data_IF_618195267358
#
_entry.id   IF_618195267358
#
_cell.length_a   1.000
_cell.length_b   1.000
_cell.length_c   1.000
_cell.angle_alpha   90.00
_cell.angle_beta   90.00
_cell.angle_gamma   90.00
#
_symmetry.space_group_name_H-M   'P 1'
#
loop_
_entity.id
_entity.type
_entity.pdbx_description
1 polymer ?
#
# COMPACT_ATOMS: atom_id res chain seq x y z
N UNK A 1 -20.44 -1.84 14.31
CA UNK A 1 -20.66 -1.23 12.68
C UNK A 1 -20.23 -3.05 11.83
N UNK A 2 -20.95 -2.90 11.12
CA UNK A 2 -20.90 -4.41 10.30
C UNK A 2 -20.13 -3.97 9.69
N UNK A 3 -19.33 -4.63 8.90
CA UNK A 3 -17.63 -4.51 7.94
C UNK A 3 -18.35 -4.27 6.49
N UNK A 4 -18.11 -3.28 5.57
CA UNK A 4 -18.88 -2.97 4.40
C UNK A 4 -17.38 -3.17 3.59
N UNK A 5 -16.64 -4.53 3.89
CA UNK A 5 -16.12 -4.84 3.18
C UNK A 5 -15.77 -6.22 3.08
N UNK A 6 -16.38 -6.78 1.92
CA UNK A 6 -16.62 -7.93 1.98
C UNK A 6 -15.68 -9.06 1.07
N UNK A 7 -14.35 -8.15 0.58
CA UNK A 7 -13.32 -9.05 -0.12
C UNK A 7 -12.41 -8.40 0.27
N UNK A 8 -12.31 -8.35 2.29
CA UNK A 8 -11.14 -8.13 2.39
C UNK A 8 -10.33 -8.90 2.61
N UNK A 9 -10.55 -10.50 2.86
CA UNK A 9 -9.20 -11.65 3.04
C UNK A 9 -8.68 -11.72 1.25
N UNK A 10 -9.53 -11.38 -0.09
CA UNK A 10 -9.17 -11.43 -0.73
C UNK A 10 -8.00 -9.96 -1.60
N UNK A 11 -8.50 -9.24 -1.21
CA UNK A 11 -7.41 -8.04 -1.28
C UNK A 11 -6.30 -7.82 -0.33
N UNK A 12 -6.61 -8.21 0.69
CA UNK A 12 -5.24 -8.63 2.01
C UNK A 12 -4.57 -9.30 1.48
N UNK A 13 -4.69 -10.48 0.85
CA UNK A 13 -3.80 -11.15 0.54
C UNK A 13 -3.33 -10.78 -1.50
N UNK A 14 -3.75 -9.98 -2.01
CA UNK A 14 -3.21 -9.59 -3.14
C UNK A 14 -2.75 -8.25 -3.24
N UNK A 15 -2.58 -7.45 -1.71
CA UNK A 15 -1.41 -6.91 -1.55
C UNK A 15 -0.38 -7.16 -0.34
N UNK A 16 -0.17 -8.33 -0.34
CA UNK A 16 0.16 -9.20 0.55
C UNK A 16 1.40 -9.66 -0.89
N UNK A 17 0.70 -9.98 -2.14
CA UNK A 17 1.47 -10.14 -3.23
C UNK A 17 2.16 -8.67 -3.60
N UNK A 18 1.61 -8.04 -3.37
CA UNK A 18 2.43 -6.71 -4.22
C UNK A 18 3.40 -6.08 -3.24
N UNK A 19 3.37 -6.43 -2.33
CA UNK A 19 4.39 -6.12 -1.35
C UNK A 19 5.96 -6.90 -1.36
N UNK A 20 5.20 -8.35 -1.19
CA UNK A 20 6.20 -9.42 -1.66
C UNK A 20 7.28 -9.20 -2.48
N UNK A 21 6.53 -8.92 -3.68
CA UNK A 21 7.20 -8.83 -4.69
C UNK A 21 8.29 -7.92 -4.85
N UNK A 22 7.59 -6.25 -4.07
CA UNK A 22 8.33 -5.53 -4.03
C UNK A 22 9.46 -5.85 -2.78
N UNK A 23 9.62 -6.41 -2.03
CA UNK A 23 10.33 -6.17 -0.86
C UNK A 23 11.60 -7.31 -1.29
N UNK A 24 11.19 -8.07 -1.96
CA UNK A 24 12.10 -9.00 -2.88
C UNK A 24 13.55 -8.10 -4.16
N UNK A 25 12.47 -7.08 -5.11
CA UNK A 25 13.21 -6.80 -5.60
C UNK A 25 14.07 -5.17 -5.12
N UNK A 26 13.69 -4.77 -3.66
CA UNK A 26 14.58 -3.91 -2.73
C UNK A 26 15.74 -4.88 -2.08
N UNK A 27 15.79 -6.27 -2.28
CA UNK A 27 16.60 -7.47 -0.84
C UNK A 27 16.10 -6.76 0.34
N UNK A 28 14.95 -6.62 0.52
CA UNK A 28 14.78 -5.72 2.27
C UNK A 28 13.58 -6.88 2.64
N UNK A 29 14.13 -6.98 3.87
CA UNK A 29 13.08 -7.71 5.04
C UNK A 29 11.57 -6.80 5.68
N UNK A 30 12.12 -5.14 5.05
CA UNK A 30 11.02 -4.37 5.88
C UNK A 30 10.75 -3.48 4.36
N UNK A 31 9.33 -2.94 4.51
CA UNK A 31 8.71 -2.39 3.61
C UNK A 31 8.24 -0.65 4.56
N UNK A 32 8.87 0.42 4.14
CA UNK A 32 8.49 1.84 4.14
C UNK A 32 7.05 2.22 3.98
N UNK A 33 6.30 2.94 4.67
CA UNK A 33 4.96 3.68 3.73
C UNK A 33 5.53 4.43 3.03
N UNK A 34 6.81 5.18 3.19
CA UNK A 34 7.50 6.39 2.49
C UNK A 34 8.71 5.56 2.28
N UNK A 35 9.16 6.07 0.82
CA UNK A 35 10.85 6.09 0.69
C UNK A 35 11.39 7.46 0.12
N UNK A 36 12.98 7.66 0.23
CA UNK A 36 13.64 8.82 0.02
C UNK A 36 14.23 8.34 -1.19
N UNK A 37 14.06 9.07 -2.13
CA UNK A 37 14.50 8.68 -3.66
C UNK A 37 15.33 10.10 -4.02
N UNK A 38 16.65 9.63 -4.01
CA UNK A 38 17.01 10.55 -4.61
C UNK A 38 16.91 11.53 -6.16
N UNK A 39 16.94 12.76 -7.05
CA UNK A 39 16.89 12.83 -8.04
C UNK A 39 18.89 13.48 -8.00
N UNK A 40 19.02 12.90 -9.00
CA UNK A 40 20.77 12.97 -9.13
C UNK A 40 20.45 14.50 -10.03
N UNK A 41 19.64 14.58 -11.06
CA UNK A 41 19.64 15.62 -12.09
C UNK A 41 19.66 16.92 -11.41
N UNK A 42 18.52 17.21 -10.23
CA UNK A 42 18.25 18.14 -9.26
C UNK A 42 18.74 18.13 -8.37
N UNK A 43 20.39 17.08 -8.08
CA UNK A 43 20.77 17.29 -6.47
C UNK A 43 19.67 17.47 -5.25
N UNK A 44 18.50 16.59 -5.41
CA UNK A 44 17.24 16.79 -4.76
C UNK A 44 17.11 15.25 -3.94
N UNK A 45 16.73 15.49 -2.40
CA UNK A 45 15.99 14.15 -2.05
C UNK A 45 14.63 14.80 -2.34
N UNK A 46 13.51 13.75 -2.38
CA UNK A 46 12.35 13.55 -2.55
C UNK A 46 11.76 12.71 -1.62
N UNK A 47 11.06 13.15 -0.64
CA UNK A 47 10.35 11.75 0.42
C UNK A 47 8.74 11.32 -0.41
N UNK A 48 8.72 10.07 -0.66
CA UNK A 48 7.44 9.93 -1.53
C UNK A 48 7.14 8.95 -0.77
N UNK A 49 5.79 8.47 -1.33
CA UNK A 49 5.13 7.24 -0.68
C UNK A 49 5.76 5.89 -1.67
N UNK A 50 6.30 4.99 -1.08
CA UNK A 50 6.54 3.93 -1.42
C UNK A 50 5.85 3.61 -2.48
N UNK A 51 6.36 2.85 -3.81
CA UNK A 51 5.94 2.54 -4.72
C UNK A 51 5.12 0.89 -4.71
N UNK A 52 5.37 0.36 -3.11
CA UNK A 52 4.24 -0.75 -3.46
C UNK A 52 2.71 -0.10 -2.97
N UNK A 53 2.79 0.99 -2.42
CA UNK A 53 1.98 1.73 -1.66
C UNK A 53 0.87 2.53 -2.95
N UNK A 54 1.63 2.89 -3.65
CA UNK A 54 1.43 3.13 -5.27
C UNK A 54 0.85 1.99 -6.11
N UNK A 55 1.39 1.27 -6.31
CA UNK A 55 0.86 0.11 -6.84
C UNK A 55 -0.33 -0.87 -6.19
N UNK A 56 -0.80 -0.38 -5.11
CA UNK A 56 -1.95 -1.34 -4.43
C UNK A 56 -2.91 -0.14 -4.80
N UNK A 57 -2.95 1.36 -4.73
CA UNK A 57 -3.39 1.98 -4.97
C UNK A 57 -4.14 2.45 -6.54
N UNK A 58 -3.17 1.76 -7.26
CA UNK A 58 -3.47 1.92 -9.16
C UNK A 58 -4.24 0.61 -9.14
N UNK A 59 -3.68 -0.41 -8.15
CA UNK A 59 -4.77 -2.06 -8.80
C UNK A 59 -5.97 -2.09 -7.81
N UNK A 60 -6.43 -1.46 -6.96
CA UNK A 60 -7.82 -1.71 -6.40
C UNK A 60 -8.68 -0.52 -6.82
N UNK A 61 -7.72 0.34 -7.62
CA UNK A 61 -8.50 1.38 -8.30
C UNK A 61 -8.84 0.71 -10.10
N UNK A 62 -8.08 0.32 -10.48
CA UNK A 62 -8.27 -0.43 -11.31
C UNK A 62 -9.94 -1.36 -11.26
N UNK A 63 -9.47 -1.82 -10.31
CA UNK A 63 -10.27 -3.21 -9.96
C UNK A 63 -11.83 -2.89 -9.44
N UNK A 64 -11.79 -2.04 -8.84
CA UNK A 64 -12.94 -1.45 -8.01
C UNK A 64 -13.55 -0.07 -8.78
N UNK A 65 -12.49 0.49 -9.34
CA UNK A 65 -12.75 2.21 -9.76
C UNK A 65 -12.79 2.93 -8.38
N UNK A 66 -12.70 4.36 -9.09
CA UNK A 66 -11.68 5.75 -8.03
C UNK A 66 -12.57 5.65 -6.82
N UNK A 67 -13.91 5.25 -6.53
CA UNK A 67 -14.22 5.23 -4.95
C UNK A 67 -14.21 4.44 -4.26
N UNK A 68 -14.27 2.94 -5.12
CA UNK A 68 -14.39 1.83 -4.10
C UNK A 68 -12.87 1.49 -3.84
N UNK A 69 -12.08 1.74 -4.93
CA UNK A 69 -10.59 1.80 -4.75
C UNK A 69 -9.96 2.79 -3.94
N UNK A 70 -10.08 3.37 -3.92
CA UNK A 70 -9.75 4.60 -2.61
C UNK A 70 -10.13 4.12 -1.32
N UNK A 71 -11.25 3.42 -1.00
CA UNK A 71 -12.02 3.07 0.33
C UNK A 71 -11.46 1.81 0.66
N UNK A 72 -10.98 0.68 -0.41
CA UNK A 72 -10.10 -0.17 -0.43
C UNK A 72 -9.03 -0.61 -0.21
N UNK A 73 -8.08 0.75 -0.81
CA UNK A 73 -6.65 1.43 -0.61
C UNK A 73 -6.53 1.59 1.15
N UNK A 74 -7.04 2.60 1.63
CA UNK A 74 -7.23 3.03 2.87
C UNK A 74 -7.05 2.24 3.84
N UNK A 75 -8.42 0.75 3.70
CA UNK A 75 -8.31 -0.34 4.49
C UNK A 75 -7.30 -0.77 4.79
N UNK A 76 -6.91 -1.22 3.35
CA UNK A 76 -5.61 -1.97 3.35
C UNK A 76 -4.26 -1.67 3.91
N UNK A 77 -3.91 -0.61 3.49
CA UNK A 77 -2.90 0.53 4.31
C UNK A 77 -2.84 0.85 5.84
N UNK A 78 -4.77 0.95 6.35
CA UNK A 78 -4.67 0.89 7.56
C UNK A 78 -4.32 -0.31 8.63
N UNK A 79 -4.64 -1.78 7.70
CA UNK A 79 -4.50 -2.86 8.38
C UNK A 79 -3.22 -3.23 8.39
N UNK A 80 -2.29 -2.94 7.85
CA UNK A 80 -0.92 -3.11 7.55
C UNK A 80 -0.48 -2.30 8.05
N UNK A 81 -0.09 -1.10 8.90
CA UNK A 81 0.25 -0.05 9.81
C UNK A 81 0.04 -0.44 11.09
N UNK A 82 -1.59 -0.75 11.38
CA UNK A 82 -1.91 -1.71 12.78
C UNK A 82 -1.81 -2.46 13.34
N UNK A 83 -1.51 -3.05 12.39
CA UNK A 83 -1.24 -4.71 12.28
C UNK A 83 -2.77 -5.41 12.66
N UNK A 84 -3.95 -4.69 12.39
CA UNK A 84 -5.17 -5.08 12.89
C UNK A 84 -5.56 -4.57 13.94
N UNK A 85 -4.64 -3.77 15.02
CA UNK A 85 -5.24 -3.22 15.84
C UNK A 85 -5.67 -1.84 15.77
N UNK A 86 -7.02 -1.45 16.42
CA UNK A 86 -7.24 -0.23 16.57
C UNK A 86 -6.77 1.06 17.27
N UNK A 87 -6.48 2.06 16.59
CA UNK A 87 -5.69 3.04 17.49
C UNK A 87 -6.96 4.03 17.64
N UNK A 88 -6.97 4.03 19.18
CA UNK A 88 -7.73 4.21 20.17
C UNK A 88 -7.37 6.25 20.14
#
# INVERSE_FOLDING_TARGET
MTNNWPTKNKDMHIAQLIMEEYAKDQESNTLGLFELVVNQNEKRMNFRLANWVVAIAQHFQSLYGANQGDYVTRQVISQCITQGQTIH
#
